data_IF_892294499111
#
_entry.id   IF_892294499111
#
_cell.length_a   1.000
_cell.length_b   1.000
_cell.length_c   1.000
_cell.angle_alpha   90.00
_cell.angle_beta   90.00
_cell.angle_gamma   90.00
#
_symmetry.space_group_name_H-M   'P 1'
#
loop_
_entity.id
_entity.type
_entity.pdbx_description
1 polymer ?
#
# COMPACT_ATOMS: atom_id res chain seq x y z
N UNK A 1 -27.34 25.40 22.15
CA UNK A 1 -26.19 24.68 21.60
C UNK A 1 -26.52 23.14 21.24
N UNK A 2 -26.51 23.12 19.44
CA UNK A 2 -26.98 21.59 19.16
C UNK A 2 -25.57 20.93 19.42
N UNK A 3 -25.61 19.81 19.63
CA UNK A 3 -25.04 18.27 19.90
C UNK A 3 -24.25 17.82 18.77
N UNK A 4 -23.47 17.71 18.56
CA UNK A 4 -23.28 17.39 16.88
C UNK A 4 -22.97 15.74 16.97
N UNK A 5 -24.13 15.02 16.72
CA UNK A 5 -23.72 13.56 17.04
C UNK A 5 -22.99 13.24 16.45
N UNK A 6 -21.97 12.32 16.72
CA UNK A 6 -20.69 11.52 16.53
C UNK A 6 -21.78 10.25 15.35
N UNK A 7 -21.06 9.87 14.54
CA UNK A 7 -21.57 9.01 13.13
C UNK A 7 -21.27 7.80 13.58
N UNK A 8 -22.44 7.11 13.87
CA UNK A 8 -21.91 6.28 14.17
C UNK A 8 -21.55 4.95 13.15
N UNK A 9 -20.04 4.00 13.36
CA UNK A 9 -20.15 3.08 12.13
C UNK A 9 -21.14 2.39 11.40
N UNK A 10 -21.10 2.45 10.32
CA UNK A 10 -22.28 1.68 9.45
C UNK A 10 -21.95 0.12 9.58
N UNK A 11 -20.73 -0.06 9.56
CA UNK A 11 -20.66 -1.26 9.81
C UNK A 11 -19.44 -1.95 11.43
N UNK A 12 -19.90 -2.32 11.74
CA UNK A 12 -19.03 -2.48 13.74
C UNK A 12 -17.30 -3.19 13.41
N UNK A 13 -17.42 -3.88 12.30
CA UNK A 13 -16.44 -4.84 11.99
C UNK A 13 -15.78 -4.66 10.67
N UNK A 14 -14.39 -4.01 10.60
CA UNK A 14 -14.12 -3.61 9.68
C UNK A 14 -12.81 -4.44 9.31
N UNK A 15 -12.24 -4.81 7.92
CA UNK A 15 -10.83 -5.61 7.79
C UNK A 15 -10.22 -4.31 6.72
N UNK A 16 -9.01 -4.30 7.18
CA UNK A 16 -8.38 -3.57 6.24
C UNK A 16 -7.36 -4.21 5.75
N UNK A 17 -7.10 -4.43 4.06
CA UNK A 17 -6.25 -5.55 3.64
C UNK A 17 -5.46 -4.38 2.24
N UNK A 18 -4.41 -4.94 2.24
CA UNK A 18 -3.75 -4.63 1.17
C UNK A 18 -2.85 -5.60 0.54
N UNK A 19 -3.50 -5.72 -1.00
CA UNK A 19 -2.57 -6.60 -1.81
C UNK A 19 -2.31 -6.21 -3.20
N UNK A 20 -1.37 -7.06 -4.12
CA UNK A 20 -0.88 -6.37 -5.38
C UNK A 20 -1.29 -7.54 -6.26
N UNK A 21 -2.01 -7.55 -7.71
CA UNK A 21 -1.57 -8.19 -8.57
C UNK A 21 -0.96 -7.48 -9.76
N UNK A 22 -0.17 -8.87 -10.60
CA UNK A 22 0.37 -8.56 -11.86
C UNK A 22 0.03 -9.35 -12.79
N UNK A 23 0.42 -9.71 -14.21
CA UNK A 23 0.42 -10.58 -15.26
C UNK A 23 1.13 -11.73 -14.45
N UNK A 24 2.42 -11.43 -13.75
CA UNK A 24 3.38 -12.95 -13.22
C UNK A 24 2.48 -13.42 -11.78
N UNK A 25 1.31 -12.91 -11.43
CA UNK A 25 0.55 -13.24 -10.24
C UNK A 25 0.54 -11.96 -9.17
N UNK A 26 0.06 -12.55 -7.40
CA UNK A 26 -0.66 -11.96 -6.79
C UNK A 26 1.07 -11.76 -6.22
N UNK A 27 0.79 -10.83 -5.22
CA UNK A 27 1.68 -10.23 -3.69
C UNK A 27 0.92 -11.56 -2.96
N UNK A 28 1.80 -11.43 -1.75
CA UNK A 28 0.96 -11.95 -0.27
C UNK A 28 -0.45 -10.95 -0.38
N UNK A 29 -1.55 -11.03 0.83
CA UNK A 29 -2.41 -10.51 1.33
C UNK A 29 -1.96 -9.99 2.68
N UNK A 30 -1.88 -8.46 2.78
CA UNK A 30 -0.94 -8.06 4.09
C UNK A 30 -2.35 -7.70 4.87
N UNK A 31 -3.31 -8.33 5.51
CA UNK A 31 -4.26 -7.37 6.69
C UNK A 31 -3.64 -6.91 7.60
N UNK A 32 -4.04 -5.58 8.30
CA UNK A 32 -3.73 -5.01 8.96
C UNK A 32 -5.15 -4.14 9.95
N UNK A 33 -4.31 -3.43 11.21
CA UNK A 33 -5.33 -2.65 11.93
C UNK A 33 -4.75 -1.44 12.04
N UNK A 34 -6.00 -0.64 12.58
CA UNK A 34 -5.87 1.17 12.18
C UNK A 34 -5.55 1.98 11.08
N UNK A 35 -5.38 2.92 11.33
CA UNK A 35 -5.25 4.13 9.77
C UNK A 35 -3.98 3.20 9.19
N UNK A 36 -4.03 3.41 7.80
CA UNK A 36 -3.02 3.19 6.94
C UNK A 36 -2.56 4.80 6.31
N UNK A 37 -0.94 5.08 7.26
CA UNK A 37 -0.16 6.32 7.40
C UNK A 37 0.81 5.94 6.36
N UNK A 38 1.41 6.69 5.95
CA UNK A 38 2.86 6.60 4.88
C UNK A 38 4.01 5.80 5.20
N UNK A 39 3.66 5.89 6.21
CA UNK A 39 5.10 4.90 7.37
C UNK A 39 4.92 3.19 6.76
N UNK A 40 3.44 3.13 7.73
CA UNK A 40 3.07 1.65 7.12
C UNK A 40 3.10 1.72 6.18
N UNK A 41 1.99 2.19 4.98
CA UNK A 41 2.56 1.64 3.81
C UNK A 41 3.42 1.25 3.35
N UNK A 42 4.78 2.21 3.59
CA UNK A 42 6.39 2.05 3.07
C UNK A 42 6.68 0.57 3.57
N UNK A 43 6.22 0.51 5.01
CA UNK A 43 6.40 -1.17 5.14
C UNK A 43 5.76 -2.03 4.44
N UNK A 44 4.50 -1.71 4.36
CA UNK A 44 3.63 -2.61 3.39
C UNK A 44 4.17 -3.30 2.61
N UNK A 45 4.53 -2.12 1.77
CA UNK A 45 5.52 -2.15 0.56
C UNK A 45 7.05 -3.35 0.45
N UNK A 46 7.64 -2.67 1.69
CA UNK A 46 8.92 -3.26 1.68
C UNK A 46 8.53 -4.77 2.25
N UNK A 47 7.53 -5.21 2.74
CA UNK A 47 7.53 -6.70 3.04
C UNK A 47 6.69 -7.43 2.24
N UNK A 48 5.85 -6.60 1.20
CA UNK A 48 5.06 -7.81 0.81
C UNK A 48 5.30 -7.57 -0.84
N UNK A 49 5.63 -6.14 -1.53
CA UNK A 49 5.83 -5.86 -2.51
C UNK A 49 7.28 -6.17 -3.58
N UNK A 50 8.22 -5.58 -2.61
CA UNK A 50 9.41 -5.70 -3.21
C UNK A 50 10.28 -7.13 -3.01
N UNK A 51 9.55 -8.23 -2.00
CA UNK A 51 9.98 -9.65 -1.65
C UNK A 51 9.46 -10.38 -3.58
N UNK A 52 7.98 -9.93 -3.47
CA UNK A 52 7.34 -10.37 -4.71
C UNK A 52 8.21 -10.18 -5.95
N UNK A 53 8.44 -8.75 -6.26
CA UNK A 53 9.03 -8.26 -7.29
C UNK A 53 10.78 -8.96 -7.38
N UNK A 54 11.75 -8.68 -6.30
CA UNK A 54 12.86 -9.40 -6.32
C UNK A 54 12.75 -10.80 -6.56
N UNK A 55 11.70 -11.24 -6.36
CA UNK A 55 11.71 -12.97 -6.44
C UNK A 55 12.16 -13.43 -8.02
N UNK A 56 13.19 -14.13 -8.39
CA UNK A 56 13.59 -14.77 -9.47
C UNK A 56 13.66 -13.75 -10.80
N UNK A 57 13.64 -12.36 -10.62
CA UNK A 57 13.98 -11.86 -11.76
C UNK A 57 11.98 -11.93 -12.16
N UNK A 58 11.11 -11.55 -11.80
CA UNK A 58 9.72 -11.42 -11.86
C UNK A 58 10.09 -10.57 -13.02
N UNK A 59 10.62 -8.95 -12.88
CA UNK A 59 10.65 -7.79 -13.51
C UNK A 59 11.75 -7.72 -14.09
N UNK A 60 12.87 -8.03 -14.97
CA UNK A 60 14.31 -7.84 -15.56
C UNK A 60 14.35 -6.50 -16.39
N UNK A 61 12.92 -5.99 -16.59
CA UNK A 61 13.40 -4.22 -17.00
C UNK A 61 12.71 -3.33 -15.87
N UNK A 62 12.55 -3.51 -14.58
CA UNK A 62 11.70 -3.37 -14.29
C UNK A 62 10.27 -3.32 -13.96
N UNK A 63 9.29 -2.56 -12.70
CA UNK A 63 8.13 -2.64 -12.84
C UNK A 63 7.66 -1.39 -12.54
N UNK A 64 5.98 -1.01 -12.97
CA UNK A 64 5.40 0.30 -12.50
C UNK A 64 4.88 -0.29 -11.60
N UNK A 65 4.37 0.44 -10.32
CA UNK A 65 3.01 0.38 -9.09
C UNK A 65 2.05 1.16 -9.63
N UNK A 66 1.21 1.04 -9.96
CA UNK A 66 -0.30 1.43 -10.42
C UNK A 66 -0.89 1.39 -9.15
N UNK A 67 -1.31 2.72 -8.61
CA UNK A 67 -2.21 3.02 -7.80
C UNK A 67 -3.15 4.21 -7.24
N UNK A 68 -3.79 4.02 -6.38
CA UNK A 68 -4.87 5.59 -6.60
C UNK A 68 -4.29 6.83 -5.65
N UNK A 69 -4.22 8.11 -6.45
CA UNK A 69 -3.57 9.10 -5.34
C UNK A 69 -3.94 9.42 -4.51
N UNK A 70 -4.34 8.72 -3.18
CA UNK A 70 -3.99 9.33 -2.07
C UNK A 70 -2.77 9.86 -1.41
N UNK A 71 -2.99 10.79 -0.69
CA UNK A 71 -1.95 11.64 -0.11
C UNK A 71 -0.84 10.79 0.56
N UNK A 72 -0.89 9.46 1.02
CA UNK A 72 0.45 8.76 1.55
C UNK A 72 0.72 8.36 0.59
N UNK A 73 -0.13 8.14 -0.48
CA UNK A 73 0.97 7.05 -1.92
C UNK A 73 1.68 8.15 -2.62
N UNK A 74 1.27 9.40 -2.41
CA UNK A 74 1.95 10.43 -3.16
C UNK A 74 2.28 11.68 -2.33
N UNK A 75 2.97 11.21 -0.74
CA UNK A 75 4.06 11.63 0.17
C UNK A 75 5.37 11.61 -0.79
N UNK A 76 5.78 12.74 0.06
CA UNK A 76 7.28 12.99 -0.48
C UNK A 76 8.03 11.73 -0.30
N UNK A 77 8.04 11.23 1.17
CA UNK A 77 8.63 10.40 1.51
C UNK A 77 7.98 9.03 1.14
N UNK A 78 7.20 8.91 0.60
CA UNK A 78 6.72 7.58 0.05
C UNK A 78 7.67 7.68 -1.98
N UNK A 79 7.70 8.99 -1.91
CA UNK A 79 8.10 8.90 -3.85
C UNK A 79 9.85 8.80 -3.71
N UNK A 80 10.32 9.51 -1.99
CA UNK A 80 11.88 9.16 -2.27
C UNK A 80 11.91 7.35 -2.18
N UNK A 81 11.46 7.17 -1.15
CA UNK A 81 11.66 5.62 -0.77
C UNK A 81 11.26 4.45 -2.15
N UNK A 82 10.25 4.86 -3.18
CA UNK A 82 10.35 3.99 -4.08
C UNK A 82 11.37 4.17 -5.39
N UNK A 83 12.20 6.06 -5.52
CA UNK A 83 12.69 6.14 -6.59
C UNK A 83 14.69 5.07 -6.18
N UNK A 84 14.46 5.22 -4.77
CA UNK A 84 15.33 3.85 -3.83
C UNK A 84 15.20 2.35 -4.46
N UNK A 85 13.98 2.26 -5.15
CA UNK A 85 13.52 0.84 -5.55
C UNK A 85 12.99 0.77 -6.70
N UNK A 86 13.42 -0.94 -7.26
CA UNK A 86 13.16 -0.80 -8.72
C UNK A 86 11.70 -0.46 -9.06
N UNK A 87 10.97 0.18 -8.30
CA UNK A 87 9.74 0.20 -8.63
C UNK A 87 9.38 2.10 -8.45
N UNK A 88 8.76 2.51 -9.87
CA UNK A 88 8.34 3.57 -10.14
C UNK A 88 6.62 3.46 -10.14
N UNK A 89 6.74 4.73 -9.13
CA UNK A 89 5.08 5.05 -8.78
C UNK A 89 5.05 6.14 -9.76
#
# INVERSE_FOLDING_TARGET
MKTRKRSRPKHAYKVNVWAGISYKGKTPICIFTGIMNTARYQQILESNLLPFVRHRGRFLGGFRLYQDDDSKHTSRSTKTSSKEKPCRI
#
